data_IF_700294313213
#
_entry.id   IF_700294313213
#
_cell.length_a   1.000
_cell.length_b   1.000
_cell.length_c   1.000
_cell.angle_alpha   90.00
_cell.angle_beta   90.00
_cell.angle_gamma   90.00
#
_symmetry.space_group_name_H-M   'P 1'
#
loop_
_entity.id
_entity.type
_entity.pdbx_description
1 polymer ?
#
# COMPACT_ATOMS: atom_id res chain seq x y z
N UNK A 1 -59.75 44.49 40.19
CA UNK A 1 -59.07 44.54 41.38
C UNK A 1 -57.76 43.59 40.60
N UNK A 2 -56.56 44.01 40.24
CA UNK A 2 -56.24 45.94 40.58
C UNK A 2 -54.73 45.75 39.59
N UNK A 3 -54.56 46.69 38.81
CA UNK A 3 -53.64 46.84 38.27
C UNK A 3 -52.15 46.88 38.88
N UNK A 4 -50.69 46.06 38.85
CA UNK A 4 -49.80 46.90 39.91
C UNK A 4 -48.33 47.40 38.15
N UNK A 5 -47.92 48.47 38.25
CA UNK A 5 -47.86 49.36 37.42
C UNK A 5 -46.42 49.97 38.52
N UNK A 6 -45.37 49.77 37.96
CA UNK A 6 -44.14 50.02 38.74
C UNK A 6 -42.95 50.32 37.74
N UNK A 7 -42.19 51.33 36.43
CA UNK A 7 -41.21 52.04 36.02
C UNK A 7 -40.94 52.44 37.74
N UNK A 8 -39.27 53.20 37.43
CA UNK A 8 -38.09 52.59 37.18
C UNK A 8 -36.79 53.61 38.51
N UNK A 9 -35.79 52.90 38.47
CA UNK A 9 -34.80 53.59 38.80
C UNK A 9 -33.42 53.65 37.74
N UNK A 10 -32.95 55.01 37.96
CA UNK A 10 -31.82 55.26 37.36
C UNK A 10 -30.43 55.04 38.38
N UNK A 11 -29.48 55.34 37.86
CA UNK A 11 -28.20 56.07 38.39
C UNK A 11 -27.31 54.56 39.06
N UNK A 12 -25.85 54.54 38.96
CA UNK A 12 -25.21 55.46 39.07
C UNK A 12 -23.34 54.89 38.83
N UNK A 13 -22.56 55.72 37.66
CA UNK A 13 -21.68 55.04 37.39
C UNK A 13 -20.43 55.92 38.55
N UNK A 14 -19.06 55.43 38.77
CA UNK A 14 -18.41 56.68 39.38
C UNK A 14 -17.06 56.56 38.46
N UNK A 15 -16.80 57.44 38.26
CA UNK A 15 -15.28 57.81 37.55
C UNK A 15 -14.50 57.56 39.18
N UNK A 16 -13.10 57.95 39.08
CA UNK A 16 -11.91 58.37 38.16
C UNK A 16 -10.54 57.12 38.54
N UNK A 17 -9.47 57.44 37.96
CA UNK A 17 -7.96 58.20 38.71
C UNK A 17 -6.66 57.65 37.58
N UNK A 18 -6.38 58.92 36.98
CA UNK A 18 -5.09 59.29 37.04
C UNK A 18 -4.24 58.44 36.28
N UNK A 19 -3.43 59.05 35.35
CA UNK A 19 -2.11 59.22 34.63
C UNK A 19 -1.12 59.01 35.61
N UNK A 20 0.12 58.37 35.11
CA UNK A 20 1.28 59.35 34.48
C UNK A 20 2.06 59.21 33.01
N UNK A 21 2.09 59.99 32.51
CA UNK A 21 2.99 60.03 31.12
C UNK A 21 4.17 59.82 31.32
N UNK A 22 5.52 59.43 30.72
CA UNK A 22 6.58 60.10 30.06
C UNK A 22 6.56 60.40 29.01
N UNK A 23 6.32 61.94 28.77
CA UNK A 23 7.09 62.72 27.60
C UNK A 23 8.91 62.67 27.75
N UNK A 24 9.45 62.07 26.12
CA UNK A 24 10.81 62.26 26.47
C UNK A 24 10.63 62.36 24.29
N UNK A 25 11.40 64.02 23.75
CA UNK A 25 11.76 63.93 23.14
C UNK A 25 11.41 63.56 21.69
N UNK A 26 11.14 64.76 20.87
CA UNK A 26 11.18 64.99 19.34
C UNK A 26 12.49 64.59 18.81
N UNK A 27 12.22 64.57 17.45
CA UNK A 27 13.13 64.67 16.02
C UNK A 27 12.12 64.49 14.97
N UNK A 28 11.85 65.38 14.38
CA UNK A 28 11.53 65.86 12.48
C UNK A 28 12.65 64.92 12.02
N UNK A 29 12.45 64.37 11.49
CA UNK A 29 13.48 64.22 10.15
C UNK A 29 12.35 63.49 9.02
N UNK A 30 11.88 63.56 7.57
CA UNK A 30 11.78 62.91 6.91
C UNK A 30 12.99 62.74 5.92
N UNK A 31 13.51 61.45 5.34
CA UNK A 31 14.04 61.26 4.01
C UNK A 31 13.03 60.25 3.07
N UNK A 32 12.07 61.22 2.20
CA UNK A 32 11.86 60.44 0.98
C UNK A 32 13.18 60.02 0.18
N UNK A 33 13.25 58.66 0.18
CA UNK A 33 14.69 58.01 -0.57
C UNK A 33 14.21 56.28 -0.57
N UNK A 34 13.11 55.78 -1.51
CA UNK A 34 13.28 54.75 -2.69
C UNK A 34 14.12 53.60 -1.77
N UNK A 35 13.50 52.59 -1.23
CA UNK A 35 13.83 51.02 -1.36
C UNK A 35 12.52 50.62 -1.30
N UNK A 36 12.35 49.68 -2.20
CA UNK A 36 10.89 48.82 -2.50
C UNK A 36 11.74 47.67 -1.45
N UNK A 37 11.15 46.89 -0.84
CA UNK A 37 11.52 45.65 -0.16
C UNK A 37 10.54 44.77 -0.55
N UNK A 38 10.61 43.64 -1.66
CA UNK A 38 10.55 42.53 -2.18
C UNK A 38 8.73 42.18 -1.83
N UNK A 39 7.97 42.49 -2.61
CA UNK A 39 6.82 41.75 -3.05
C UNK A 39 6.86 40.49 -2.49
N UNK A 40 7.94 39.65 -2.73
CA UNK A 40 8.50 38.11 -2.44
C UNK A 40 8.46 37.60 -0.43
N UNK A 41 9.03 38.78 -0.11
CA UNK A 41 8.81 38.78 1.90
C UNK A 41 7.59 38.27 2.33
N UNK A 42 6.60 39.20 1.72
CA UNK A 42 5.04 39.48 2.18
C UNK A 42 4.25 37.72 1.84
N UNK A 43 4.52 37.85 0.46
CA UNK A 43 4.01 36.58 0.01
C UNK A 43 4.68 35.48 0.78
N UNK A 44 5.95 35.10 1.06
CA UNK A 44 6.61 34.31 1.79
C UNK A 44 6.02 33.97 3.13
N UNK A 45 5.63 35.33 4.10
CA UNK A 45 4.83 35.40 4.97
C UNK A 45 3.53 34.60 5.00
N UNK A 46 2.60 35.07 4.03
CA UNK A 46 1.51 34.83 3.94
C UNK A 46 1.67 32.87 3.65
N UNK A 47 2.05 32.48 2.68
CA UNK A 47 2.46 31.20 2.37
C UNK A 47 2.39 30.76 3.71
N UNK A 48 3.98 31.19 4.74
CA UNK A 48 3.90 30.41 5.83
C UNK A 48 2.90 30.68 6.63
N UNK A 49 2.12 31.63 6.90
CA UNK A 49 0.97 31.46 7.55
C UNK A 49 -0.55 30.78 7.21
N UNK A 50 -0.29 30.78 5.79
CA UNK A 50 -1.15 29.59 5.55
C UNK A 50 -1.24 28.31 5.78
N UNK A 51 0.81 28.13 5.99
CA UNK A 51 0.51 26.61 6.51
C UNK A 51 0.32 26.52 7.42
N UNK A 52 0.63 27.45 8.49
CA UNK A 52 -0.06 27.38 9.86
C UNK A 52 -1.22 27.57 10.16
N UNK A 53 -1.97 27.66 9.50
CA UNK A 53 -3.74 27.25 9.56
C UNK A 53 -4.08 26.08 8.78
N UNK A 54 -3.72 25.11 10.30
CA UNK A 54 -4.51 23.83 10.37
C UNK A 54 -5.49 23.96 9.73
N UNK A 55 -5.26 22.78 8.19
CA UNK A 55 -6.80 22.67 7.35
C UNK A 55 -7.75 21.34 8.07
N UNK A 56 -8.76 22.19 8.87
CA UNK A 56 -9.90 21.32 9.49
C UNK A 56 -10.67 20.64 8.27
N UNK A 57 -10.16 19.59 8.36
CA UNK A 57 -11.28 17.91 7.45
C UNK A 57 -12.43 18.15 8.09
N UNK A 58 -13.10 18.04 7.51
CA UNK A 58 -14.85 17.49 7.71
C UNK A 58 -15.32 16.23 6.99
N UNK A 59 -14.96 15.20 7.88
CA UNK A 59 -15.63 13.58 7.52
C UNK A 59 -17.07 13.80 8.33
N UNK A 60 -17.41 12.74 7.46
CA UNK A 60 -18.94 12.44 7.73
C UNK A 60 -18.71 11.04 8.73
N UNK A 61 -19.11 11.22 10.15
CA UNK A 61 -19.03 9.87 11.29
C UNK A 61 -20.33 9.28 11.62
N UNK A 62 -20.48 8.00 11.46
CA UNK A 62 -21.59 7.56 11.69
C UNK A 62 -21.61 7.82 13.83
N UNK A 63 -23.04 8.24 13.49
CA UNK A 63 -23.20 8.30 15.00
C UNK A 63 -22.93 7.75 16.27
N UNK A 64 -22.84 6.47 16.05
CA UNK A 64 -22.32 5.18 17.14
C UNK A 64 -20.93 5.90 17.22
N UNK A 65 -19.86 6.23 16.65
CA UNK A 65 -18.73 6.51 16.36
C UNK A 65 -18.56 7.39 17.13
N UNK A 66 -18.98 8.72 16.67
CA UNK A 66 -18.96 9.80 17.19
C UNK A 66 -19.32 9.49 18.54
N UNK A 67 -20.58 9.25 19.43
CA UNK A 67 -20.59 8.93 20.67
C UNK A 67 -19.59 7.93 21.79
N UNK A 68 -19.06 6.81 20.77
CA UNK A 68 -18.08 6.04 21.38
C UNK A 68 -16.51 7.12 21.23
N UNK A 69 -16.16 8.05 20.52
CA UNK A 69 -14.81 9.04 20.27
C UNK A 69 -15.53 10.13 21.63
N UNK A 70 -16.46 10.32 21.84
CA UNK A 70 -17.15 11.53 22.79
C UNK A 70 -16.67 10.62 24.14
N UNK A 71 -16.94 9.59 24.25
CA UNK A 71 -16.83 8.92 26.13
C UNK A 71 -15.16 8.72 25.77
N UNK A 72 -14.97 8.51 24.93
CA UNK A 72 -13.04 8.28 25.24
C UNK A 72 -12.69 9.60 25.71
N UNK A 73 -12.97 10.64 24.57
CA UNK A 73 -12.27 12.24 24.80
C UNK A 73 -12.32 12.36 26.40
N UNK A 74 -13.76 11.98 27.08
CA UNK A 74 -14.50 12.05 28.54
C UNK A 74 -13.76 11.39 29.19
N UNK A 75 -13.59 10.29 28.85
CA UNK A 75 -12.57 9.39 29.81
C UNK A 75 -11.07 10.42 29.78
N UNK A 76 -10.22 10.66 28.92
CA UNK A 76 -9.05 10.80 28.43
C UNK A 76 -8.96 12.39 29.13
N UNK A 77 -10.20 13.17 29.64
CA UNK A 77 -10.52 14.68 29.96
C UNK A 77 -9.56 15.13 28.64
N UNK A 78 -9.52 14.88 27.44
CA UNK A 78 -9.08 16.09 25.87
C UNK A 78 -10.14 15.98 25.37
N UNK A 79 -10.07 17.10 24.25
CA UNK A 79 -11.10 17.53 23.22
C UNK A 79 -11.00 16.17 22.29
N UNK A 80 -11.96 16.22 21.42
CA UNK A 80 -12.36 15.36 20.68
C UNK A 80 -11.27 14.99 19.62
N UNK A 81 -11.15 16.36 18.92
CA UNK A 81 -10.43 16.99 18.06
C UNK A 81 -8.69 16.38 18.39
N UNK A 82 -8.30 16.65 19.49
CA UNK A 82 -7.44 15.81 20.08
C UNK A 82 -6.91 14.64 19.86
N UNK A 83 -8.08 13.96 20.41
CA UNK A 83 -8.32 12.47 20.43
C UNK A 83 -8.15 11.96 19.16
N UNK A 84 -8.75 12.38 17.69
CA UNK A 84 -8.84 11.67 16.26
C UNK A 84 -7.19 12.45 16.21
N UNK A 85 -6.72 13.31 15.97
CA UNK A 85 -5.55 13.61 15.30
C UNK A 85 -4.53 12.34 16.02
N UNK A 86 -4.34 12.15 17.24
CA UNK A 86 -3.34 11.30 17.89
C UNK A 86 -3.69 9.52 17.25
N UNK A 87 -4.86 9.22 16.71
CA UNK A 87 -4.97 7.93 17.20
C UNK A 87 -5.07 7.75 15.11
N UNK A 88 -4.79 8.83 14.21
CA UNK A 88 -4.34 8.51 13.28
C UNK A 88 -3.57 8.72 12.84
N UNK A 89 -2.51 9.63 13.45
CA UNK A 89 -0.83 9.85 13.67
C UNK A 89 -0.40 8.38 13.92
N UNK A 90 -1.35 8.07 15.15
CA UNK A 90 -0.57 6.42 15.52
C UNK A 90 -0.82 5.39 14.07
N UNK A 91 -2.04 5.62 13.41
CA UNK A 91 -2.36 4.75 12.46
C UNK A 91 -1.36 4.42 11.37
N UNK A 92 -0.80 5.97 11.44
CA UNK A 92 -0.25 5.72 10.21
C UNK A 92 1.36 5.32 10.24
N UNK A 93 1.61 6.02 11.74
CA UNK A 93 3.15 5.78 12.24
C UNK A 93 3.09 3.72 12.08
N UNK A 94 1.95 3.01 12.80
CA UNK A 94 1.71 1.82 12.65
C UNK A 94 1.71 0.98 11.19
N UNK A 95 0.89 1.60 10.31
CA UNK A 95 1.28 1.31 9.34
C UNK A 95 1.86 1.32 8.30
N UNK A 96 3.51 2.19 8.79
CA UNK A 96 4.57 2.83 7.83
C UNK A 96 5.10 1.59 8.66
N UNK A 97 5.34 1.24 9.57
CA UNK A 97 6.10 0.49 10.89
C UNK A 97 6.41 -1.00 9.62
N UNK A 98 4.57 -1.62 9.42
CA UNK A 98 4.37 -2.69 9.61
C UNK A 98 4.46 -2.69 7.76
N UNK A 99 4.47 -1.66 6.95
CA UNK A 99 4.89 -1.60 5.68
C UNK A 99 6.30 -1.83 5.25
N UNK A 100 7.36 -1.19 6.09
CA UNK A 100 8.33 -1.51 5.94
C UNK A 100 9.17 -3.07 6.43
N UNK A 101 8.30 -3.60 7.87
CA UNK A 101 8.81 -4.77 8.04
C UNK A 101 8.45 -5.71 7.10
N UNK A 102 7.62 -5.46 6.07
CA UNK A 102 6.87 -6.40 5.03
C UNK A 102 7.91 -6.19 4.36
N UNK A 103 7.75 -5.54 3.83
CA UNK A 103 8.86 -5.26 2.60
C UNK A 103 10.24 -5.72 3.02
N UNK A 104 10.76 -5.49 4.29
CA UNK A 104 12.12 -6.10 4.85
C UNK A 104 12.05 -7.79 4.78
N UNK A 105 10.98 -8.52 5.09
CA UNK A 105 10.69 -9.76 4.79
C UNK A 105 10.86 -10.16 3.76
N UNK A 106 9.65 -9.51 2.48
CA UNK A 106 9.97 -9.19 0.91
C UNK A 106 11.31 -9.64 0.67
N UNK A 107 11.91 -8.93 0.73
CA UNK A 107 13.46 -8.46 0.43
C UNK A 107 14.45 -9.64 1.16
N UNK A 108 14.55 -10.04 2.02
CA UNK A 108 15.04 -10.99 2.76
C UNK A 108 14.57 -12.61 2.35
N UNK A 109 13.50 -12.58 1.61
CA UNK A 109 12.62 -13.80 0.93
C UNK A 109 12.94 -13.87 -0.52
N UNK A 110 13.26 -12.78 -0.93
CA UNK A 110 13.91 -12.37 -2.70
C UNK A 110 15.25 -12.29 -2.67
N UNK A 111 16.10 -11.95 -1.94
CA UNK A 111 17.38 -12.70 -1.71
C UNK A 111 17.84 -13.70 -1.16
N UNK A 112 16.86 -14.61 -0.63
CA UNK A 112 17.13 -16.73 -0.39
C UNK A 112 16.84 -16.91 -1.41
N UNK A 113 15.80 -16.33 -2.38
CA UNK A 113 15.04 -16.91 -4.05
C UNK A 113 16.22 -16.71 -4.87
N UNK A 114 16.96 -15.03 -4.87
CA UNK A 114 17.13 -14.31 -5.80
C UNK A 114 18.85 -14.78 -5.34
N UNK A 115 19.24 -15.35 -4.37
CA UNK A 115 20.88 -15.08 -3.74
C UNK A 115 21.57 -15.72 -4.99
N UNK A 116 22.51 -15.63 -5.28
CA UNK A 116 23.55 -16.20 -6.73
C UNK A 116 23.55 -17.91 -6.61
N UNK A 117 22.66 -18.96 -7.42
CA UNK A 117 22.94 -20.07 -7.62
C UNK A 117 24.35 -19.92 -7.80
N UNK A 118 25.10 -20.25 -7.34
CA UNK A 118 26.38 -20.59 -7.17
C UNK A 118 27.01 -20.98 -8.88
N UNK A 119 27.91 -20.37 -9.53
CA UNK A 119 27.96 -20.45 -10.63
C UNK A 119 29.39 -21.87 -10.13
N UNK A 120 29.06 -23.19 -10.53
CA UNK A 120 29.80 -24.01 -10.20
C UNK A 120 31.24 -23.46 -10.63
N UNK A 121 32.49 -23.45 -9.75
CA UNK A 121 33.89 -23.27 -10.45
C UNK A 121 34.11 -24.24 -11.15
N UNK A 122 34.24 -23.84 -12.66
CA UNK A 122 35.12 -24.77 -13.57
C UNK A 122 34.73 -26.24 -13.38
N UNK A 123 33.67 -26.71 -14.46
CA UNK A 123 33.70 -27.89 -14.84
C UNK A 123 33.23 -27.90 -16.45
N UNK A 124 34.00 -28.28 -17.56
CA UNK A 124 33.53 -28.17 -18.86
C UNK A 124 32.55 -29.29 -18.90
N UNK A 125 31.16 -29.22 -19.91
CA UNK A 125 29.99 -30.30 -19.70
C UNK A 125 30.52 -31.57 -20.19
N UNK A 126 30.98 -32.49 -19.24
CA UNK A 126 30.44 -34.06 -19.55
C UNK A 126 28.67 -34.20 -19.47
N UNK A 127 28.46 -34.79 -20.48
CA UNK A 127 27.16 -35.43 -20.81
C UNK A 127 26.36 -36.31 -19.55
N UNK A 128 25.97 -35.05 -18.50
CA UNK A 128 25.49 -35.86 -17.21
C UNK A 128 24.43 -36.75 -17.91
N UNK A 129 24.24 -38.43 -17.87
CA UNK A 129 23.33 -39.01 -17.97
C UNK A 129 22.47 -38.30 -17.09
N UNK A 130 20.89 -38.46 -17.25
CA UNK A 130 19.82 -37.77 -16.46
C UNK A 130 19.80 -38.49 -15.13
N UNK A 131 20.02 -37.82 -13.68
CA UNK A 131 19.67 -38.28 -12.85
C UNK A 131 18.59 -39.33 -12.44
N UNK A 132 19.05 -40.23 -11.95
CA UNK A 132 17.70 -41.87 -11.96
C UNK A 132 16.10 -40.86 -11.58
N UNK A 133 15.45 -40.98 -12.65
CA UNK A 133 14.09 -40.71 -12.07
C UNK A 133 13.50 -41.05 -11.31
N UNK A 134 12.77 -40.05 -10.20
CA UNK A 134 11.83 -40.51 -9.32
C UNK A 134 10.94 -41.22 -9.73
N UNK A 135 10.97 -42.54 -9.17
CA UNK A 135 9.83 -43.78 -9.76
C UNK A 135 8.11 -42.92 -10.24
N UNK A 136 7.84 -41.93 -9.19
CA UNK A 136 6.77 -41.03 -10.50
C UNK A 136 7.04 -39.67 -10.35
N UNK A 137 7.90 -39.06 -11.44
CA UNK A 137 7.96 -37.58 -11.32
C UNK A 137 7.16 -36.54 -10.75
N UNK A 138 6.12 -37.00 -10.83
CA UNK A 138 4.66 -35.73 -10.68
C UNK A 138 4.31 -36.52 -9.36
N UNK A 139 5.09 -37.02 -8.36
CA UNK A 139 4.52 -37.54 -7.02
C UNK A 139 4.74 -36.39 -6.29
N UNK A 140 3.66 -35.85 -5.40
CA UNK A 140 3.38 -34.72 -4.85
C UNK A 140 3.09 -33.38 -5.16
N UNK A 141 2.66 -33.60 -6.86
CA UNK A 141 2.26 -32.52 -7.95
C UNK A 141 1.12 -31.74 -6.66
N UNK A 142 1.20 -30.32 -6.85
CA UNK A 142 -0.38 -29.46 -6.57
C UNK A 142 -1.01 -28.89 -7.63
N UNK A 143 0.13 -28.63 -8.30
CA UNK A 143 -0.43 -28.09 -9.75
C UNK A 143 0.31 -27.71 -10.96
N UNK A 144 -0.46 -27.44 -11.98
CA UNK A 144 0.55 -26.90 -13.07
C UNK A 144 -0.22 -25.17 -13.33
N UNK A 145 1.00 -24.56 -13.77
CA UNK A 145 1.01 -23.25 -14.81
C UNK A 145 1.46 -23.20 -16.25
N UNK A 146 0.37 -22.81 -16.81
CA UNK A 146 1.43 -22.37 -18.44
C UNK A 146 1.95 -21.28 -18.83
N UNK A 147 3.35 -21.51 -18.69
CA UNK A 147 3.91 -20.93 -18.98
C UNK A 147 5.04 -20.54 -20.38
N UNK A 148 5.75 -19.38 -20.99
CA UNK A 148 6.25 -19.73 -22.37
C UNK A 148 7.55 -19.49 -22.02
N UNK A 149 8.32 -20.55 -21.97
CA UNK A 149 9.76 -19.85 -22.02
C UNK A 149 10.85 -19.21 -22.82
N UNK A 150 11.59 -18.75 -21.64
CA UNK A 150 12.45 -17.82 -22.22
C UNK A 150 13.48 -18.30 -23.16
N UNK A 151 14.04 -19.63 -22.73
CA UNK A 151 15.58 -20.42 -22.94
C UNK A 151 14.76 -21.49 -23.29
N UNK A 152 15.67 -22.26 -23.99
CA UNK A 152 15.66 -23.86 -24.39
C UNK A 152 15.80 -24.72 -23.01
N UNK A 153 14.92 -25.53 -22.67
CA UNK A 153 15.02 -26.48 -21.15
C UNK A 153 14.49 -27.69 -21.49
N UNK A 154 15.01 -28.84 -21.33
CA UNK A 154 14.60 -30.33 -20.82
C UNK A 154 13.38 -30.39 -20.36
N UNK A 155 12.24 -31.04 -21.04
CA UNK A 155 11.32 -31.66 -20.19
C UNK A 155 11.56 -32.89 -19.11
N UNK A 156 11.13 -32.58 -17.91
CA UNK A 156 11.65 -33.21 -16.82
C UNK A 156 10.99 -34.96 -16.56
N UNK A 157 9.99 -35.02 -18.21
CA UNK A 157 9.19 -36.17 -18.26
C UNK A 157 9.32 -37.32 -18.76
N UNK A 158 10.05 -36.52 -19.79
CA UNK A 158 10.59 -37.22 -21.25
C UNK A 158 11.86 -36.84 -21.72
N UNK A 159 12.79 -36.16 -21.14
CA UNK A 159 13.48 -35.75 -21.41
C UNK A 159 13.63 -34.96 -22.85
N UNK A 160 12.96 -34.62 -23.79
CA UNK A 160 13.01 -33.78 -25.05
C UNK A 160 13.10 -32.00 -24.87
N UNK A 161 14.02 -31.64 -24.85
CA UNK A 161 14.45 -30.21 -25.75
C UNK A 161 12.80 -29.66 -26.03
N UNK A 162 12.81 -28.49 -25.14
CA UNK A 162 11.66 -27.53 -24.87
C UNK A 162 12.36 -26.28 -25.29
N UNK A 163 12.17 -25.40 -26.68
CA UNK A 163 12.67 -24.70 -26.99
C UNK A 163 12.20 -23.37 -26.97
N UNK A 164 13.01 -22.53 -26.52
CA UNK A 164 12.99 -21.23 -26.31
C UNK A 164 11.61 -20.61 -27.02
N UNK A 165 10.48 -19.79 -26.60
CA UNK A 165 9.20 -19.57 -27.13
C UNK A 165 8.21 -20.11 -27.07
N UNK A 166 8.70 -21.51 -27.14
CA UNK A 166 7.81 -22.47 -26.74
C UNK A 166 6.86 -22.76 -25.48
N UNK A 167 5.43 -23.36 -25.89
CA UNK A 167 4.67 -23.19 -24.33
C UNK A 167 5.08 -24.78 -23.40
N UNK A 168 5.07 -24.29 -22.28
CA UNK A 168 5.63 -25.42 -21.03
C UNK A 168 4.49 -25.28 -20.48
N UNK A 169 4.56 -26.13 -19.58
CA UNK A 169 3.77 -26.48 -18.35
C UNK A 169 4.82 -26.42 -17.09
N UNK A 170 4.63 -26.24 -15.84
CA UNK A 170 5.14 -25.87 -15.10
C UNK A 170 4.76 -26.17 -14.15
N UNK A 171 5.24 -27.43 -13.16
CA UNK A 171 4.40 -28.31 -12.23
C UNK A 171 5.55 -27.53 -11.06
N UNK A 172 4.50 -27.23 -9.57
CA UNK A 172 5.05 -26.92 -8.89
C UNK A 172 5.14 -28.34 -7.69
N UNK A 173 5.60 -28.10 -6.52
CA UNK A 173 5.07 -29.21 -5.69
C UNK A 173 5.11 -28.83 -3.74
N UNK A 174 4.69 -29.51 -3.33
CA UNK A 174 4.62 -29.56 -1.89
C UNK A 174 5.51 -30.13 -1.02
N UNK A 175 6.44 -30.41 -1.28
CA UNK A 175 7.72 -31.05 -0.76
C UNK A 175 8.88 -29.91 -0.66
N UNK A 176 8.78 -28.70 -1.65
CA UNK A 176 9.53 -27.10 -1.68
C UNK A 176 10.35 -27.24 -2.81
N UNK A 177 10.24 -28.80 -3.61
CA UNK A 177 11.47 -28.95 -4.88
C UNK A 177 11.51 -27.67 -6.02
N UNK A 178 12.31 -27.61 -6.65
CA UNK A 178 12.18 -27.04 -7.72
C UNK A 178 11.14 -26.91 -8.77
N UNK A 179 10.51 -26.18 -8.84
CA UNK A 179 9.15 -26.48 -10.37
C UNK A 179 9.80 -27.10 -11.64
N UNK A 180 9.02 -28.03 -11.93
CA UNK A 180 9.33 -29.28 -13.49
C UNK A 180 9.10 -28.37 -14.55
N UNK A 181 9.79 -28.23 -15.63
CA UNK A 181 9.22 -28.24 -16.89
C UNK A 181 8.90 -29.25 -17.34
N UNK A 182 7.65 -29.56 -17.88
CA UNK A 182 7.07 -30.51 -18.51
C UNK A 182 6.26 -29.59 -19.79
N UNK A 183 6.23 -30.72 -21.23
CA UNK A 183 5.75 -30.46 -22.05
C UNK A 183 4.49 -30.71 -22.15
N UNK A 184 3.70 -29.95 -22.75
CA UNK A 184 2.02 -30.29 -22.83
C UNK A 184 1.65 -31.56 -23.04
N UNK A 185 2.43 -32.16 -23.80
CA UNK A 185 1.86 -33.37 -24.38
C UNK A 185 2.37 -35.02 -23.03
N UNK A 186 3.08 -34.36 -22.50
CA UNK A 186 3.72 -35.39 -21.91
C UNK A 186 3.13 -35.52 -20.53
N UNK A 187 1.96 -34.80 -20.02
CA UNK A 187 1.19 -35.55 -19.03
C UNK A 187 0.51 -36.49 -19.18
N UNK A 188 -0.06 -37.38 -18.11
CA UNK A 188 -0.74 -38.22 -18.16
C UNK A 188 -2.08 -37.88 -18.02
N UNK A 189 -2.60 -37.61 -18.78
CA UNK A 189 -4.03 -37.35 -19.22
C UNK A 189 -4.84 -38.01 -18.08
N UNK A 190 -5.76 -37.67 -16.94
CA UNK A 190 -6.31 -38.88 -16.38
C UNK A 190 -7.38 -39.55 -16.78
N UNK A 191 -7.39 -41.02 -16.52
CA UNK A 191 -8.09 -41.99 -17.33
C UNK A 191 -9.78 -41.05 -17.52
N UNK A 192 -9.69 -40.47 -18.92
CA UNK A 192 -10.94 -39.67 -19.08
C UNK A 192 -11.94 -41.33 -19.47
N UNK A 193 -13.07 -40.85 -18.68
CA UNK A 193 -14.04 -41.64 -18.85
C UNK A 193 -14.87 -41.97 -20.37
N UNK A 194 -14.84 -43.14 -20.64
CA UNK A 194 -14.51 -43.68 -22.44
C UNK A 194 -16.01 -42.99 -22.39
N UNK A 195 -16.19 -41.68 -23.08
CA UNK A 195 -16.61 -40.72 -23.61
C UNK A 195 -16.29 -40.83 -25.15
N UNK A 196 -16.84 -41.70 -26.33
CA UNK A 196 -16.73 -41.66 -27.49
C UNK A 196 -17.14 -41.10 -28.32
N UNK A 197 -16.39 -40.25 -29.58
CA UNK A 197 -16.72 -38.84 -30.27
C UNK A 197 -17.93 -39.07 -30.54
N UNK A 198 -19.17 -38.81 -30.36
CA UNK A 198 -20.53 -38.46 -30.71
C UNK A 198 -20.10 -37.27 -32.44
N UNK A 199 -19.69 -37.87 -33.49
CA UNK A 199 -19.52 -37.03 -34.23
C UNK A 199 -19.74 -37.39 -35.96
N UNK A 200 -20.20 -38.60 -36.83
CA UNK A 200 -20.25 -38.65 -37.51
C UNK A 200 -20.46 -37.72 -38.55
N UNK A 201 -19.89 -37.67 -40.07
CA UNK A 201 -20.49 -37.71 -41.07
C UNK A 201 -21.19 -39.08 -42.26
N UNK A 202 -22.47 -39.22 -42.10
CA UNK A 202 -22.51 -40.47 -42.82
C UNK A 202 -22.28 -40.29 -44.59
N UNK A 203 -21.37 -41.18 -44.81
CA UNK A 203 -20.85 -41.62 -46.49
C UNK A 203 -21.33 -43.01 -46.71
N UNK A 204 -22.38 -41.86 -47.60
CA UNK A 204 -23.28 -42.75 -48.56
C UNK A 204 -22.79 -43.62 -49.63
N UNK A 205 -23.08 -44.68 -49.74
CA UNK A 205 -22.82 -45.74 -51.03
C UNK A 205 -23.96 -46.88 -50.63
N UNK A 206 -24.35 -47.61 -51.85
CA UNK A 206 -23.73 -47.62 -52.91
C UNK A 206 -25.11 -47.82 -54.42
N UNK A 207 -24.61 -47.56 -54.97
CA UNK A 207 -25.37 -47.74 -56.77
C UNK A 207 -24.66 -49.21 -57.41
#
# INVERSE_FOLDING_TARGET
>A
MSDVKSDPEEHEAPADDAEPEPEDAATEAAPEASEAPAPAKEKRRRVRRRQKKERVLHTRVPAVLEQELKRLAESLRLPVSNVVRTILEDAVDTLDVAGRSAQEELTRVADRLGGPRAPAPDAPPAPKAPPAAPTYPLEGALGISRVRLVRATPCGLTGRELGAGEEALLVHFDDGRPPLAVAPDALPTPPGDGTPPTGAPPEGDPA
#
